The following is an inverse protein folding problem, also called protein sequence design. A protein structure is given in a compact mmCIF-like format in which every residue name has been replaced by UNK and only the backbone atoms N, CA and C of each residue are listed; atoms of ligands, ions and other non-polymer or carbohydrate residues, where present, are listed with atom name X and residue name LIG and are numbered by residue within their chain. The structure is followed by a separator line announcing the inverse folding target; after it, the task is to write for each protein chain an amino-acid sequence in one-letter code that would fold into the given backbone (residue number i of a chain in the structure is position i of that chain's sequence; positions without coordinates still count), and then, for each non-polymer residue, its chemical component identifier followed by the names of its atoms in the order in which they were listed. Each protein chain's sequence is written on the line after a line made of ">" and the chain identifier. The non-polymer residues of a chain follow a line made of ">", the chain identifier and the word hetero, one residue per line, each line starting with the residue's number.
data_IF_197535965124
#
_entry.id   IF_197535965124
#
_cell.length_a   1.000
_cell.length_b   1.000
_cell.length_c   1.000
_cell.angle_alpha   90.00
_cell.angle_beta   90.00
_cell.angle_gamma   90.00
#
_symmetry.space_group_name_H-M   'P 1'
#
loop_
_entity.id
_entity.type
_entity.pdbx_description
1 polymer ?
#
# COMPACT_ATOMS: atom_id res chain seq x y z
N UNK A 1 -31.06 -22.62 -1.79
CA UNK A 1 -30.61 -23.26 -2.73
C UNK A 1 -29.29 -24.01 -2.23
N UNK A 2 -28.96 -25.10 -2.56
CA UNK A 2 -27.97 -26.44 -2.52
C UNK A 2 -26.94 -25.05 -3.73
N UNK A 3 -25.66 -24.92 -3.22
CA UNK A 3 -24.78 -24.20 -4.15
C UNK A 3 -24.23 -25.90 -5.21
N UNK A 4 -24.68 -25.65 -6.35
CA UNK A 4 -24.47 -26.96 -6.99
C UNK A 4 -23.39 -26.85 -7.41
N UNK A 5 -22.40 -27.97 -7.52
CA UNK A 5 -21.21 -27.82 -8.46
C UNK A 5 -19.61 -27.85 -6.98
N UNK A 6 -20.10 -28.44 -5.53
CA UNK A 6 -19.63 -28.63 -4.32
C UNK A 6 -19.08 -29.77 -4.55
N UNK A 7 -17.94 -30.10 -4.75
CA UNK A 7 -17.57 -31.63 -4.27
C UNK A 7 -17.13 -31.83 -2.83
N UNK A 8 -17.70 -32.27 -1.99
CA UNK A 8 -17.29 -33.04 -0.53
C UNK A 8 -15.99 -33.62 -0.19
N UNK A 9 -15.20 -34.60 -1.42
CA UNK A 9 -14.10 -35.26 -1.45
C UNK A 9 -13.14 -34.23 -1.19
N UNK A 10 -13.20 -32.78 -1.81
CA UNK A 10 -12.05 -31.83 -1.62
C UNK A 10 -11.71 -31.30 -0.17
N UNK A 11 -12.47 -31.83 0.91
CA UNK A 11 -12.63 -31.22 2.03
C UNK A 11 -11.15 -31.40 2.59
N UNK A 12 -10.23 -30.44 3.21
CA UNK A 12 -8.96 -31.06 3.85
C UNK A 12 -8.13 -31.24 2.51
N UNK A 13 -8.26 -31.54 1.10
CA UNK A 13 -7.22 -32.05 0.50
C UNK A 13 -6.25 -30.39 -0.09
N UNK A 14 -5.09 -30.59 -0.55
CA UNK A 14 -4.55 -29.80 -0.72
C UNK A 14 -4.70 -28.77 -2.34
N UNK A 15 -4.83 -27.61 -2.55
CA UNK A 15 -4.99 -27.23 -3.82
C UNK A 15 -4.16 -27.35 -5.07
N UNK A 16 -4.66 -27.95 -6.24
CA UNK A 16 -3.86 -28.11 -7.49
C UNK A 16 -3.75 -26.65 -8.10
N UNK A 17 -2.24 -27.09 -8.54
CA UNK A 17 -2.02 -26.21 -10.02
C UNK A 17 -3.11 -25.46 -10.54
N UNK A 18 -3.94 -26.16 -11.01
CA UNK A 18 -5.12 -25.86 -11.99
C UNK A 18 -6.78 -25.24 -11.27
N UNK A 19 -6.61 -26.02 -9.71
CA UNK A 19 -7.70 -25.38 -8.96
C UNK A 19 -6.58 -23.40 -9.07
N UNK A 20 -5.86 -23.76 -8.58
CA UNK A 20 -5.40 -22.17 -8.10
C UNK A 20 -5.22 -21.12 -9.67
N UNK A 21 -4.83 -21.44 -10.71
CA UNK A 21 -4.65 -20.68 -11.76
C UNK A 21 -6.48 -20.75 -12.30
N UNK A 22 -7.41 -21.40 -12.12
CA UNK A 22 -8.69 -20.77 -12.57
C UNK A 22 -9.06 -19.99 -11.06
N UNK A 23 -8.82 -19.67 -9.90
CA UNK A 23 -9.43 -19.07 -9.12
C UNK A 23 -8.58 -17.53 -9.16
N UNK A 24 -6.95 -17.77 -9.55
CA UNK A 24 -6.55 -16.59 -9.55
C UNK A 24 -6.90 -15.57 -10.94
N UNK A 25 -7.26 -16.73 -12.04
CA UNK A 25 -7.69 -15.81 -12.87
C UNK A 25 -8.87 -15.46 -13.02
N UNK A 26 -9.98 -15.84 -12.52
CA UNK A 26 -10.98 -14.65 -11.78
C UNK A 26 -10.79 -13.72 -11.27
N UNK A 27 -9.75 -14.00 -10.39
CA UNK A 27 -9.04 -12.54 -9.66
C UNK A 27 -8.91 -11.59 -10.02
N UNK A 28 -8.42 -11.96 -11.50
CA UNK A 28 -7.50 -10.79 -12.21
C UNK A 28 -8.45 -10.28 -13.23
N UNK A 29 -9.45 -11.25 -13.58
CA UNK A 29 -10.95 -10.31 -14.40
C UNK A 29 -11.50 -9.39 -13.46
N UNK A 30 -11.90 -9.86 -11.69
CA UNK A 30 -12.50 -8.99 -11.35
C UNK A 30 -11.94 -7.35 -11.12
N UNK A 31 -10.67 -7.79 -10.87
CA UNK A 31 -10.29 -6.81 -10.48
C UNK A 31 -9.32 -5.89 -11.87
N UNK A 32 -9.56 -6.35 -13.21
CA UNK A 32 -9.41 -5.02 -14.03
C UNK A 32 -10.68 -4.71 -14.44
N UNK A 33 -11.78 -5.54 -14.03
CA UNK A 33 -13.09 -4.74 -14.10
C UNK A 33 -13.43 -3.44 -13.13
N UNK A 34 -12.86 -3.60 -11.72
CA UNK A 34 -12.83 -2.58 -10.55
C UNK A 34 -11.63 -1.85 -10.87
N UNK A 35 -10.41 -2.09 -11.32
CA UNK A 35 -9.76 -0.83 -11.99
C UNK A 35 -10.29 -0.06 -12.97
N UNK A 36 -10.97 -0.76 -14.08
CA UNK A 36 -11.68 0.08 -14.84
C UNK A 36 -12.77 0.89 -14.51
N UNK A 37 -13.36 1.02 -13.38
CA UNK A 37 -14.54 1.75 -12.53
C UNK A 37 -15.65 0.62 -13.28
N UNK A 38 -16.10 -0.22 -13.90
CA UNK A 38 -16.72 -1.04 -14.25
C UNK A 38 -17.33 -2.27 -13.25
N UNK A 39 -18.89 -2.08 -13.37
CA UNK A 39 -19.66 -2.81 -12.43
C UNK A 39 -19.51 -4.27 -12.64
N UNK A 40 -19.55 -5.19 -11.42
CA UNK A 40 -18.62 -6.18 -11.50
C UNK A 40 -19.80 -7.56 -10.19
N UNK A 41 -20.25 -8.45 -10.70
CA UNK A 41 -20.86 -9.08 -9.55
C UNK A 41 -20.11 -10.13 -8.62
N UNK A 42 -19.03 -9.68 -7.59
CA UNK A 42 -18.88 -10.80 -7.03
C UNK A 42 -19.01 -12.25 -6.55
N UNK A 43 -20.32 -12.30 -6.17
CA UNK A 43 -21.34 -13.49 -6.15
C UNK A 43 -21.13 -14.45 -7.45
N UNK A 44 -21.08 -13.65 -8.68
CA UNK A 44 -21.48 -14.64 -10.04
C UNK A 44 -20.19 -14.78 -10.07
N UNK A 45 -18.69 -14.23 -10.16
CA UNK A 45 -17.86 -14.97 -10.57
C UNK A 45 -17.30 -16.11 -9.36
N UNK A 46 -17.58 -15.82 -8.09
CA UNK A 46 -17.25 -16.97 -7.06
C UNK A 46 -18.28 -18.46 -7.33
N UNK A 47 -19.75 -18.35 -8.06
CA UNK A 47 -20.14 -19.25 -8.31
C UNK A 47 -19.82 -20.14 -9.73
N UNK A 48 -19.45 -19.04 -10.29
CA UNK A 48 -18.44 -19.73 -11.89
C UNK A 48 -17.23 -20.45 -11.38
N UNK A 49 -16.68 -20.23 -9.97
CA UNK A 49 -15.11 -20.24 -9.47
C UNK A 49 -15.81 -21.81 -8.86
N UNK A 50 -16.83 -22.03 -8.22
CA UNK A 50 -17.21 -23.22 -7.77
C UNK A 50 -17.61 -24.00 -8.73
N UNK A 51 -18.55 -23.85 -9.66
CA UNK A 51 -19.09 -24.91 -10.81
C UNK A 51 -17.14 -25.42 -11.16
N UNK A 52 -16.35 -24.92 -11.44
CA UNK A 52 -14.96 -25.15 -12.31
C UNK A 52 -14.38 -26.26 -11.48
N UNK A 53 -13.81 -25.61 -10.26
CA UNK A 53 -13.08 -26.47 -9.35
C UNK A 53 -14.11 -26.67 -8.04
N UNK A 54 -15.17 -26.74 -7.50
CA UNK A 54 -15.86 -27.81 -6.82
C UNK A 54 -15.64 -27.49 -5.11
N UNK A 55 -14.79 -26.28 -4.87
CA UNK A 55 -13.93 -26.20 -3.73
C UNK A 55 -15.59 -25.49 -3.16
N UNK A 56 -15.51 -25.46 -1.85
CA UNK A 56 -16.52 -24.81 -0.68
C UNK A 56 -16.31 -23.45 -0.42
N UNK A 57 -17.28 -22.45 -0.64
CA UNK A 57 -17.46 -21.37 -0.73
C UNK A 57 -16.16 -20.19 0.22
N UNK A 58 -16.68 -20.92 1.76
CA UNK A 58 -15.32 -20.27 2.36
C UNK A 58 -14.19 -20.80 2.05
N UNK A 59 -13.77 -22.03 1.43
CA UNK A 59 -12.42 -21.88 0.97
C UNK A 59 -12.16 -20.73 -0.09
N UNK A 60 -12.52 -21.30 -1.42
CA UNK A 60 -12.66 -19.70 -2.10
C UNK A 60 -12.14 -18.54 -1.73
N UNK A 61 -12.85 -18.06 -1.01
CA UNK A 61 -13.11 -16.65 0.02
C UNK A 61 -11.69 -16.47 0.56
N UNK A 62 -11.03 -17.87 1.35
CA UNK A 62 -10.11 -17.49 2.00
C UNK A 62 -8.86 -17.20 0.79
N UNK A 63 -8.86 -18.06 -0.12
CA UNK A 63 -7.79 -18.17 -1.47
C UNK A 63 -7.66 -17.27 -1.95
N UNK A 64 -8.95 -16.32 -2.27
CA UNK A 64 -9.12 -14.93 -3.19
C UNK A 64 -8.30 -13.56 -2.01
N UNK A 65 -8.50 -13.85 -0.81
CA UNK A 65 -7.92 -13.09 0.01
C UNK A 65 -6.46 -12.88 0.35
N UNK A 66 -5.85 -14.19 0.09
CA UNK A 66 -4.39 -14.91 0.56
C UNK A 66 -4.06 -14.53 -1.15
N UNK A 67 -4.58 -14.23 -2.30
CA UNK A 67 -4.23 -13.64 -3.20
C UNK A 67 -4.05 -12.10 -3.21
N UNK A 68 -5.05 -11.48 -2.68
CA UNK A 68 -5.06 -10.41 -2.51
C UNK A 68 -3.72 -9.86 -1.30
N UNK A 69 -3.39 -10.68 -0.26
CA UNK A 69 -2.00 -10.49 0.47
C UNK A 69 -0.87 -10.75 -0.60
N UNK A 70 -0.71 -11.71 -1.30
CA UNK A 70 0.30 -11.56 -2.17
C UNK A 70 0.56 -10.16 -3.15
N UNK A 71 -0.82 -9.65 -3.35
CA UNK A 71 -0.69 -8.42 -4.13
C UNK A 71 -0.14 -7.10 -3.05
N UNK A 72 -0.46 -6.98 -2.09
CA UNK A 72 -0.61 -5.85 -1.17
C UNK A 72 1.11 -5.79 -0.70
N UNK A 73 1.86 -7.48 -0.64
CA UNK A 73 3.51 -7.59 -0.75
C UNK A 73 4.33 -6.70 -1.59
N UNK A 74 3.65 -6.38 -2.57
CA UNK A 74 4.57 -6.20 -4.23
C UNK A 74 3.34 -4.08 -3.84
N UNK A 75 2.37 -3.70 -3.08
CA UNK A 75 1.98 -2.47 -3.07
C UNK A 75 0.86 -2.44 -4.70
N UNK A 76 0.54 -3.73 -4.97
CA UNK A 76 -0.82 -3.58 -5.92
C UNK A 76 -2.12 -3.60 -5.25
N UNK A 77 -2.71 -2.63 -5.82
CA UNK A 77 -3.91 -2.46 -4.69
C UNK A 77 -4.75 -3.45 -5.36
N UNK A 78 -5.80 -4.39 -4.03
CA UNK A 78 -6.18 -5.68 -4.22
C UNK A 78 -7.94 -5.56 -4.18
N UNK A 79 -8.46 -6.23 -4.56
CA UNK A 79 -10.05 -6.39 -4.37
C UNK A 79 -10.97 -6.17 -3.70
N UNK A 80 -11.70 -4.78 -3.52
CA UNK A 80 -12.14 -4.28 -2.28
C UNK A 80 -13.09 -5.61 -1.71
N UNK A 81 -13.03 -5.85 -0.37
CA UNK A 81 -13.66 -6.56 0.48
C UNK A 81 -13.19 -7.71 0.18
N UNK A 82 -12.31 -8.33 -0.10
CA UNK A 82 -11.10 -9.64 0.05
C UNK A 82 -9.93 -9.23 0.61
N UNK A 83 -10.11 -8.60 1.98
CA UNK A 83 -9.23 -8.07 2.89
C UNK A 83 -7.77 -9.23 3.17
N UNK A 84 -6.76 -8.55 2.84
CA UNK A 84 -5.37 -9.83 2.63
C UNK A 84 -5.44 -10.46 3.80
N UNK A 85 -5.28 -11.64 3.75
CA UNK A 85 -4.75 -12.52 4.65
C UNK A 85 -3.73 -13.23 4.61
N UNK A 86 -2.80 -12.96 5.15
CA UNK A 86 -1.21 -13.95 4.68
C UNK A 86 -1.22 -15.26 5.52
N UNK A 87 -1.60 -15.69 3.89
CA UNK A 87 -1.51 -17.61 3.75
C UNK A 87 -1.08 -18.05 2.85
N UNK A 88 -0.16 -17.30 1.96
CA UNK A 88 0.57 -18.29 0.92
C UNK A 88 1.59 -19.28 0.54
N UNK A 89 0.87 -20.03 -0.65
CA UNK A 89 1.72 -21.14 -0.44
C UNK A 89 2.88 -20.89 -2.22
N UNK A 90 3.93 -21.41 -2.10
CA UNK A 90 4.59 -20.58 -3.39
C UNK A 90 3.74 -21.11 -4.60
N UNK A 91 3.05 -22.44 -4.58
CA UNK A 91 2.29 -21.91 -5.93
C UNK A 91 1.45 -20.98 -6.19
N UNK A 92 0.69 -20.27 -5.34
CA UNK A 92 -0.30 -19.07 -5.30
C UNK A 92 0.38 -18.39 -5.99
N UNK A 93 1.64 -17.88 -4.85
CA UNK A 93 2.71 -16.94 -5.82
C UNK A 93 3.17 -16.85 -7.34
N UNK A 94 3.25 -18.28 -7.71
CA UNK A 94 3.81 -17.88 -8.88
C UNK A 94 2.83 -17.73 -9.76
N UNK A 95 1.78 -18.29 -9.64
CA UNK A 95 0.40 -18.05 -10.47
C UNK A 95 -0.02 -16.70 -10.42
N UNK A 96 0.62 -15.76 -9.70
CA UNK A 96 -0.29 -14.41 -8.87
C UNK A 96 0.71 -13.57 -9.83
N UNK A 97 2.15 -13.99 -9.89
CA UNK A 97 3.49 -13.69 -10.85
C UNK A 97 3.26 -13.75 -12.63
N UNK A 98 2.22 -15.11 -12.51
CA UNK A 98 2.27 -15.11 -14.09
C UNK A 98 1.12 -13.93 -14.44
N UNK A 99 -0.02 -14.07 -13.69
CA UNK A 99 -0.78 -12.95 -14.24
C UNK A 99 -0.57 -11.49 -14.25
N UNK A 100 0.26 -10.86 -13.20
CA UNK A 100 1.01 -10.02 -13.03
C UNK A 100 2.07 -9.45 -14.78
N UNK A 101 2.55 -10.67 -15.05
CA UNK A 101 3.84 -10.44 -16.73
C UNK A 101 2.64 -10.54 -17.90
N UNK A 102 1.15 -10.90 -17.58
CA UNK A 102 0.19 -11.07 -19.10
C UNK A 102 -0.70 -10.03 -18.77
N UNK A 103 -0.74 -8.96 -17.09
CA UNK A 103 -1.27 -7.90 -17.22
C UNK A 103 -0.75 -7.08 -16.44
N UNK A 104 0.07 -6.17 -17.00
CA UNK A 104 1.32 -5.50 -16.61
C UNK A 104 0.37 -3.74 -16.52
N UNK A 105 -0.67 -3.62 -17.11
CA UNK A 105 -1.50 -2.49 -16.93
C UNK A 105 -1.95 -2.34 -15.65
N UNK A 106 -2.71 -3.55 -14.65
CA UNK A 106 -2.86 -3.65 -13.37
C UNK A 106 -2.48 -2.98 -12.73
N UNK A 107 -0.58 -3.23 -12.77
CA UNK A 107 -0.42 -2.64 -11.28
C UNK A 107 1.00 -1.57 -12.03
N UNK A 108 1.15 -0.88 -13.57
CA UNK A 108 1.54 0.09 -13.89
C UNK A 108 0.85 1.49 -13.52
N UNK A 109 -0.32 1.35 -13.57
CA UNK A 109 -1.59 2.62 -13.07
C UNK A 109 -1.65 2.46 -11.96
N UNK A 110 -1.16 2.17 -11.07
CA UNK A 110 -1.86 2.18 -9.86
C UNK A 110 -2.51 3.23 -9.09
N UNK A 111 -2.20 4.41 -9.60
CA UNK A 111 -2.67 6.02 -9.70
C UNK A 111 -4.43 5.86 -10.12
N UNK A 112 -4.56 4.73 -10.96
CA UNK A 112 -6.02 5.35 -11.25
C UNK A 112 -7.01 4.61 -10.88
N UNK A 113 -8.10 5.29 -10.75
CA UNK A 113 -9.53 4.95 -9.82
C UNK A 113 -9.96 5.72 -8.29
N UNK A 114 -11.08 5.40 -7.84
CA UNK A 114 -11.02 6.83 -6.93
C UNK A 114 -10.53 6.14 -5.21
N UNK A 115 -9.97 7.28 -4.92
CA UNK A 115 -9.99 7.53 -3.30
C UNK A 115 -10.92 6.97 -2.58
N UNK A 116 -10.57 5.67 -1.91
CA UNK A 116 -11.65 5.52 -0.25
C UNK A 116 -11.26 6.37 1.16
N UNK A 117 -11.65 7.15 1.54
CA UNK A 117 -11.22 7.54 2.62
C UNK A 117 -12.27 7.12 3.91
N UNK A 118 -11.46 6.20 4.71
CA UNK A 118 -12.37 5.69 6.05
C UNK A 118 -12.97 6.90 6.68
N UNK A 119 -13.90 6.71 7.88
CA UNK A 119 -13.93 7.51 8.74
C UNK A 119 -12.81 8.24 9.63
N UNK A 120 -12.47 9.24 9.30
CA UNK A 120 -11.38 10.27 10.06
C UNK A 120 -10.50 9.45 11.13
N UNK A 121 -11.33 9.34 12.08
CA UNK A 121 -10.49 8.82 13.21
C UNK A 121 -10.05 7.39 13.26
N UNK A 122 -10.02 6.78 11.97
CA UNK A 122 -9.38 5.33 11.62
C UNK A 122 -8.45 5.92 10.82
N UNK A 123 -7.96 7.12 10.25
CA UNK A 123 -6.75 6.78 9.52
C UNK A 123 -5.49 7.56 9.69
N UNK A 124 -5.39 8.22 10.93
CA UNK A 124 -3.95 8.52 11.53
C UNK A 124 -4.07 7.07 12.79
N UNK A 125 -3.16 6.51 12.15
CA UNK A 125 -3.46 5.09 13.46
C UNK A 125 -1.84 4.97 13.97
N UNK A 126 -1.84 4.35 15.38
CA UNK A 126 -0.35 4.04 15.63
C UNK A 126 0.94 3.63 15.00
N UNK A 127 1.70 3.77 14.94
CA UNK A 127 3.15 3.56 14.70
C UNK A 127 3.24 1.56 14.84
N UNK A 128 3.40 0.95 14.02
CA UNK A 128 2.99 -0.63 14.00
C UNK A 128 4.68 -1.10 14.92
N UNK A 129 4.34 -1.84 15.93
CA UNK A 129 5.72 -2.21 16.60
C UNK A 129 6.54 -2.79 15.96
N UNK A 130 6.44 -3.04 14.78
CA UNK A 130 7.38 -4.07 13.63
C UNK A 130 8.57 -3.42 12.73
N UNK A 131 8.08 -2.05 12.73
CA UNK A 131 9.27 -1.06 12.20
C UNK A 131 10.36 -1.44 12.28
N UNK A 132 11.12 -2.62 12.53
CA UNK A 132 12.36 -3.55 12.85
C UNK A 132 12.52 -4.89 12.09
N UNK A 133 11.61 -4.96 11.60
CA UNK A 133 11.29 -6.44 10.87
C UNK A 133 11.93 -6.73 9.85
N UNK A 134 13.02 -7.67 10.05
CA UNK A 134 13.88 -8.09 8.89
C UNK A 134 13.61 -8.61 7.06
N UNK A 135 13.64 -8.03 6.50
CA UNK A 135 13.00 -8.26 5.05
C UNK A 135 13.06 -9.73 4.45
N UNK A 136 14.61 -10.40 5.00
CA UNK A 136 15.05 -11.29 4.78
C UNK A 136 14.00 -12.45 5.58
N UNK A 137 12.72 -12.32 6.51
CA UNK A 137 12.20 -13.06 7.50
C UNK A 137 10.57 -13.23 6.44
N UNK A 138 10.58 -12.71 5.30
CA UNK A 138 9.72 -13.11 3.97
C UNK A 138 9.82 -14.45 3.33
N UNK A 139 9.07 -15.35 3.26
CA UNK A 139 9.30 -16.13 2.50
C UNK A 139 9.97 -16.01 0.95
N UNK A 140 10.92 -17.17 0.53
CA UNK A 140 11.43 -17.17 -0.44
C UNK A 140 11.06 -16.55 -1.85
N UNK A 141 9.67 -17.09 -2.24
CA UNK A 141 9.16 -16.48 -3.12
C UNK A 141 8.46 -15.28 -3.29
N UNK A 142 7.81 -14.71 -1.69
CA UNK A 142 7.70 -13.53 -1.56
C UNK A 142 8.80 -12.28 -1.85
N UNK A 143 9.78 -12.55 -1.70
CA UNK A 143 11.43 -11.78 -1.52
C UNK A 143 11.71 -12.04 -2.67
N UNK A 144 11.67 -12.68 -4.31
CA UNK A 144 11.91 -12.65 -4.84
C UNK A 144 10.69 -12.09 -5.72
N UNK A 145 9.47 -11.87 -5.74
CA UNK A 145 8.57 -10.98 -5.93
C UNK A 145 8.56 -9.94 -6.27
N UNK A 146 9.23 -9.30 -4.28
CA UNK A 146 9.15 -8.20 -3.99
C UNK A 146 10.33 -7.23 -4.61
N UNK A 147 11.73 -8.21 -5.23
CA UNK A 147 12.73 -7.98 -5.54
C UNK A 147 12.14 -7.76 -7.33
N UNK A 148 11.20 -8.41 -8.04
CA UNK A 148 10.83 -8.45 -9.00
C UNK A 148 10.17 -7.09 -9.62
N UNK A 149 9.12 -6.45 -9.23
CA UNK A 149 8.25 -6.18 -8.86
C UNK A 149 8.63 -4.27 -8.39
N UNK A 150 8.98 -4.53 -7.41
CA UNK A 150 9.84 -3.53 -6.63
C UNK A 150 9.31 -2.20 -6.43
N UNK A 151 8.01 -2.32 -5.52
CA UNK A 151 7.25 -1.46 -5.11
C UNK A 151 7.77 0.22 -4.58
N UNK A 152 8.95 -0.48 -4.06
CA UNK A 152 9.25 1.47 -3.52
C UNK A 152 10.11 1.94 -5.22
N UNK A 153 10.84 1.30 -5.85
CA UNK A 153 11.15 2.29 -6.72
C UNK A 153 9.76 2.64 -7.68
N UNK A 154 8.59 1.53 -7.84
CA UNK A 154 7.43 2.14 -8.60
C UNK A 154 6.95 3.38 -8.27
N UNK A 155 6.77 2.86 -6.73
CA UNK A 155 5.95 4.47 -6.01
C UNK A 155 6.80 6.00 -6.20
N UNK A 156 7.76 5.66 -6.35
CA UNK A 156 9.29 6.75 -6.40
C UNK A 156 8.95 7.34 -7.72
N UNK A 157 8.71 6.66 -8.61
CA UNK A 157 9.04 6.81 -9.97
C UNK A 157 7.37 7.40 -10.24
N UNK A 158 6.36 6.92 -9.54
CA UNK A 158 5.06 8.04 -9.60
C UNK A 158 5.05 8.94 -8.99
N UNK A 159 5.04 9.90 -9.81
CA UNK A 159 5.04 11.12 -9.29
C UNK A 159 3.06 11.20 -9.06
N UNK A 160 2.11 11.10 -9.28
CA UNK A 160 0.98 11.01 -9.71
C UNK A 160 0.28 11.01 -7.92
N UNK A 161 0.82 9.11 -7.70
CA UNK A 161 0.88 8.63 -6.55
C UNK A 161 1.64 9.97 -5.07
N UNK A 162 2.90 10.51 -5.35
CA UNK A 162 3.65 11.31 -4.62
C UNK A 162 2.00 12.41 -4.12
N UNK A 163 1.92 13.01 -5.29
CA UNK A 163 1.24 14.05 -5.12
C UNK A 163 -0.09 13.86 -4.80
N UNK A 164 -1.12 13.23 -4.93
CA UNK A 164 -2.08 12.78 -4.12
C UNK A 164 -1.66 12.74 -2.92
N UNK A 165 -0.60 11.86 -2.64
CA UNK A 165 -0.96 11.39 -0.79
C UNK A 165 -0.03 12.95 -0.27
N UNK A 166 0.26 13.73 -0.76
CA UNK A 166 0.84 15.32 -0.48
C UNK A 166 -0.71 16.24 -0.28
N UNK A 167 -1.51 16.15 -1.57
CA UNK A 167 -2.39 16.39 -1.23
C UNK A 167 -3.68 16.15 -0.49
N UNK A 168 -3.86 14.97 0.17
CA UNK A 168 -4.55 14.11 1.08
C UNK A 168 -3.78 14.40 2.16
N UNK A 169 -2.95 14.33 2.67
CA UNK A 169 -2.21 14.88 4.28
C UNK A 169 -2.61 15.95 4.50
N UNK A 170 -2.32 17.07 3.66
CA UNK A 170 -2.26 18.69 3.43
C UNK A 170 -3.74 18.82 3.71
N UNK A 171 -4.88 18.02 3.11
CA UNK A 171 -6.29 17.95 3.53
C UNK A 171 -6.73 17.89 4.79
N UNK A 172 -5.92 16.47 5.30
CA UNK A 172 -6.36 16.30 6.50
C UNK A 172 -5.71 17.07 7.71
N UNK A 173 -4.69 17.95 7.28
CA UNK A 173 -3.82 18.57 8.77
C UNK A 173 -4.43 19.24 9.00
N UNK A 174 -5.63 20.49 7.29
CA UNK A 174 -6.02 21.32 7.68
C UNK A 174 -7.75 20.90 8.40
N UNK A 175 -8.04 19.99 8.28
CA UNK A 175 -9.31 19.26 9.11
C UNK A 175 -8.87 19.32 10.83
N UNK A 176 -8.18 18.13 10.72
CA UNK A 176 -7.22 18.35 12.14
C UNK A 176 -7.16 19.30 13.08
N UNK A 177 -6.68 20.39 12.82
CA UNK A 177 -6.61 21.98 13.31
C UNK A 177 -7.79 22.20 13.16
N UNK A 178 -8.75 22.45 12.25
CA UNK A 178 -10.32 22.92 12.46
C UNK A 178 -10.91 22.72 13.71
N UNK A 179 -11.06 21.14 13.54
CA UNK A 179 -11.48 20.46 14.49
C UNK A 179 -10.84 20.75 15.84
N UNK A 180 -9.06 21.35 16.20
CA UNK A 180 -8.97 21.69 17.52
C UNK A 180 -8.97 23.21 17.72
N UNK A 181 -10.00 23.87 17.03
CA UNK A 181 -10.67 25.25 16.81
C UNK A 181 -9.33 25.89 16.42
N UNK A 182 -8.09 25.82 15.58
CA UNK A 182 -7.23 26.54 15.39
C UNK A 182 -7.28 26.84 13.50
N UNK A 183 -8.80 27.34 13.66
CA UNK A 183 -8.85 27.81 12.12
C UNK A 183 -7.45 28.70 11.29
N UNK A 184 -6.68 29.49 12.64
CA UNK A 184 -5.76 30.31 11.97
C UNK A 184 -4.50 29.37 11.40
N UNK A 185 -4.60 28.19 12.28
CA UNK A 185 -2.98 27.57 11.84
C UNK A 185 -3.52 26.65 10.83
N UNK A 186 -4.70 26.44 10.26
CA UNK A 186 -5.20 25.69 9.58
C UNK A 186 -4.83 26.53 7.76
N UNK A 187 -5.25 27.73 8.14
CA UNK A 187 -5.11 28.43 6.93
C UNK A 187 -3.87 28.27 6.56
N UNK A 188 -2.73 28.58 7.53
CA UNK A 188 -0.67 28.85 7.50
C UNK A 188 -0.86 27.40 6.83
N UNK A 189 -1.41 25.96 6.83
CA UNK A 189 -0.80 24.69 6.53
C UNK A 189 -0.56 25.05 4.82
N UNK A 190 0.99 24.71 4.50
CA UNK A 190 1.80 24.71 3.55
C UNK A 190 1.71 23.36 2.83
N UNK A 191 1.57 23.37 1.38
CA UNK A 191 2.21 22.37 0.58
C UNK A 191 3.71 23.04 -0.02
N UNK A 192 4.67 22.34 0.44
CA UNK A 192 5.90 23.07 0.06
C UNK A 192 6.25 22.48 -1.33
N UNK A 193 6.47 21.27 -1.29
CA UNK A 193 6.99 20.38 -2.94
C UNK A 193 6.13 21.01 -4.14
N UNK A 194 5.18 21.34 -4.08
CA UNK A 194 4.01 22.14 -5.34
C UNK A 194 4.60 23.89 -5.49
N UNK A 195 5.03 24.18 -4.14
CA UNK A 195 4.60 25.60 -4.12
C UNK A 195 6.05 26.18 -4.43
N UNK A 196 7.38 25.82 -3.66
CA UNK A 196 8.49 26.36 -3.02
C UNK A 196 9.92 25.40 -3.63
N UNK A 197 9.67 23.67 -4.51
CA UNK A 197 10.67 22.82 -5.14
C UNK A 197 11.00 22.11 -4.16
N UNK A 198 11.55 21.16 -4.52
CA UNK A 198 11.96 19.74 -3.91
C UNK A 198 13.17 20.13 -2.85
N UNK A 199 14.28 21.44 -2.67
CA UNK A 199 15.10 22.11 -1.90
C UNK A 199 14.79 21.59 -0.22
N UNK A 200 13.87 21.52 0.03
CA UNK A 200 13.46 22.27 1.62
C UNK A 200 13.74 20.67 2.49
N UNK A 201 13.42 19.33 1.76
CA UNK A 201 13.89 18.33 2.78
C UNK A 201 12.60 17.68 3.08
N UNK A 202 10.97 18.23 3.58
CA UNK A 202 9.48 18.10 3.84
C UNK A 202 9.04 18.68 2.48
N UNK A 203 7.71 18.15 2.54
CA UNK A 203 6.91 18.08 1.31
C UNK A 203 5.67 19.18 2.24
N UNK A 204 5.31 18.92 3.58
CA UNK A 204 4.41 19.52 4.02
C UNK A 204 4.49 20.25 5.64
N UNK A 205 4.13 21.92 5.67
CA UNK A 205 4.22 22.25 6.96
C UNK A 205 3.42 22.46 7.48
N UNK A 206 3.02 22.17 8.76
CA UNK A 206 2.18 21.80 9.40
C UNK A 206 2.27 22.23 11.08
N UNK A 207 1.24 22.06 11.73
CA UNK A 207 1.42 22.50 13.37
C UNK A 207 0.72 21.96 14.28
N UNK A 208 1.10 21.36 15.38
CA UNK A 208 0.47 21.33 16.71
C UNK A 208 -0.57 22.46 17.68
N UNK A 209 -1.61 21.86 18.11
CA UNK A 209 -2.78 22.47 18.28
C UNK A 209 -2.01 23.78 19.44
N UNK A 210 -1.07 24.03 19.76
CA UNK A 210 -0.02 24.98 20.79
C UNK A 210 0.65 25.87 19.76
N UNK A 211 0.65 25.35 18.40
CA UNK A 211 1.89 26.59 17.24
C UNK A 211 2.81 26.17 16.95
N UNK A 212 3.41 24.76 17.40
CA UNK A 212 4.58 24.33 17.27
C UNK A 212 4.36 24.13 16.01
N UNK A 213 5.79 23.91 14.86
CA UNK A 213 5.50 24.02 13.55
C UNK A 213 5.87 22.28 13.51
N UNK A 214 5.23 21.51 12.62
CA UNK A 214 5.43 20.30 12.19
C UNK A 214 6.20 20.46 10.78
N UNK A 215 6.91 19.70 10.14
CA UNK A 215 7.66 19.52 9.18
C UNK A 215 7.66 17.99 8.91
N UNK A 216 6.48 17.89 8.08
CA UNK A 216 5.88 16.76 7.21
C UNK A 216 6.66 16.52 6.04
N UNK A 217 7.63 15.01 5.92
CA UNK A 217 7.94 14.41 4.45
C UNK A 217 6.74 13.37 4.37
N UNK A 218 6.14 13.11 3.12
CA UNK A 218 5.36 11.82 3.08
C UNK A 218 5.71 11.39 1.83
N UNK A 219 5.22 10.17 2.61
CA UNK A 219 5.92 8.65 1.79
C UNK A 219 4.65 7.96 1.59
N UNK A 220 4.00 8.36 0.37
CA UNK A 220 2.89 7.30 0.07
C UNK A 220 3.00 6.04 -1.04
N UNK A 221 2.61 4.90 -0.41
CA UNK A 221 2.72 3.23 -1.05
C UNK A 221 1.26 3.23 -1.03
N UNK A 222 0.44 2.44 -1.93
CA UNK A 222 -0.75 1.58 -2.26
C UNK A 222 -0.41 0.30 -2.32
N UNK A 223 0.48 0.07 -1.47
CA UNK A 223 0.90 -1.40 -0.73
C UNK A 223 0.71 -1.31 1.25
N UNK A 224 0.99 -2.18 1.72
CA UNK A 224 1.14 -2.13 3.25
C UNK A 224 1.75 -1.06 3.58
N UNK A 225 1.68 -0.88 5.21
CA UNK A 225 2.35 -0.13 6.37
C UNK A 225 4.07 -0.48 5.91
N UNK A 226 4.76 -1.71 5.63
CA UNK A 226 6.13 -2.18 5.30
C UNK A 226 6.65 -2.42 4.49
N UNK A 227 6.06 -1.89 3.18
CA UNK A 227 6.61 -1.37 1.85
C UNK A 227 7.59 -0.37 1.87
N UNK A 228 8.81 -0.71 1.69
CA UNK A 228 10.14 -0.01 1.79
C UNK A 228 9.80 1.35 0.41
N UNK A 229 10.86 1.93 1.36
CA UNK A 229 10.15 3.82 0.46
C UNK A 229 12.08 3.99 0.69
N UNK A 230 12.15 5.17 -0.35
CA UNK A 230 13.35 6.25 -0.58
C UNK A 230 13.74 7.33 0.18
N UNK A 231 14.89 7.56 0.61
CA UNK A 231 14.94 8.60 1.36
C UNK A 231 15.98 9.19 0.41
N UNK A 232 16.03 10.75 0.90
CA UNK A 232 17.03 11.28 0.04
C UNK A 232 18.16 11.92 0.90
N UNK A 233 19.56 12.09 0.61
CA UNK A 233 20.38 12.35 1.69
C UNK A 233 19.83 14.28 2.62
N UNK A 234 19.26 14.99 1.53
CA UNK A 234 18.53 16.23 1.99
C UNK A 234 17.34 15.92 3.41
N UNK A 235 16.82 14.96 3.19
CA UNK A 235 15.51 14.51 4.12
C UNK A 235 16.22 14.25 5.28
N UNK A 236 17.43 13.10 4.83
CA UNK A 236 18.21 12.62 6.31
C UNK A 236 18.87 13.84 6.92
N UNK A 237 19.61 14.80 6.05
CA UNK A 237 19.71 15.82 6.69
C UNK A 237 19.33 16.28 7.85
N UNK A 238 17.70 17.14 6.95
CA UNK A 238 16.84 17.86 7.79
C UNK A 238 16.47 17.24 8.99
N UNK A 239 15.70 15.94 8.90
CA UNK A 239 15.16 15.06 9.95
C UNK A 239 16.45 15.04 11.56
N UNK A 240 17.16 15.22 11.10
CA UNK A 240 18.75 15.22 12.15
C UNK A 240 18.70 16.85 12.54
N UNK A 241 18.65 17.80 11.91
CA UNK A 241 18.75 18.99 12.14
C UNK A 241 17.55 19.54 13.10
N UNK A 242 16.31 18.83 12.51
CA UNK A 242 14.90 19.34 12.98
C UNK A 242 14.08 18.52 13.87
N UNK A 243 15.00 17.25 14.33
CA UNK A 243 14.19 16.15 15.18
C UNK A 243 12.87 16.72 15.79
N UNK A 244 12.52 17.76 16.59
CA UNK A 244 12.12 17.98 17.44
C UNK A 244 10.22 18.33 16.46
N UNK A 245 10.42 18.88 15.34
CA UNK A 245 9.52 19.02 14.38
C UNK A 245 9.06 18.35 13.23
N UNK A 246 10.37 17.26 12.83
CA UNK A 246 10.05 16.78 11.59
C UNK A 246 9.83 15.42 11.76
N UNK A 247 8.57 14.97 11.04
CA UNK A 247 7.82 13.64 10.76
C UNK A 247 8.07 12.93 9.78
N UNK A 248 8.35 11.38 9.45
CA UNK A 248 8.03 11.02 8.24
C UNK A 248 6.45 10.59 8.47
N UNK A 249 5.62 11.26 7.47
CA UNK A 249 4.67 10.56 7.16
C UNK A 249 3.97 9.12 6.24
N UNK A 250 4.24 8.38 6.35
CA UNK A 250 3.37 6.96 6.06
C UNK A 250 2.23 7.16 5.43
N UNK A 251 1.64 7.06 4.33
CA UNK A 251 0.55 6.88 3.44
C UNK A 251 0.94 5.87 3.33
N UNK A 252 -0.15 4.44 3.10
CA UNK A 252 -0.39 3.20 2.95
C UNK A 252 -1.65 3.15 2.45
N UNK A 253 -1.90 1.63 2.06
CA UNK A 253 -3.03 1.29 1.22
C UNK A 253 -3.88 2.31 0.79
N UNK A 254 -3.62 3.04 -0.22
CA UNK A 254 -3.51 4.54 -0.14
C UNK A 254 -5.03 4.04 -1.30
N UNK A 255 -5.14 3.34 -1.96
CA UNK A 255 -5.93 3.28 -2.85
C UNK A 255 -7.31 1.90 -2.47
N UNK A 256 -6.71 1.49 -1.19
CA UNK A 256 -7.70 0.34 -0.46
C UNK A 256 -8.50 1.41 0.49
N UNK A 257 -8.20 0.88 1.51
CA UNK A 257 -8.48 1.80 2.92
C UNK A 257 -7.68 2.58 3.66
N UNK A 258 -7.30 3.94 2.81
CA UNK A 258 -5.97 5.08 3.27
C UNK A 258 -5.72 5.03 4.64
N UNK A 259 -4.52 4.92 5.56
CA UNK A 259 -4.33 4.75 6.76
C UNK A 259 -2.85 5.65 7.06
N UNK A 260 -2.76 6.36 7.68
CA UNK A 260 -1.00 6.70 8.10
C UNK A 260 -0.62 6.64 9.34
N UNK A 261 0.62 6.50 9.48
CA UNK A 261 1.32 6.77 10.67
C UNK A 261 2.53 7.99 10.87
N UNK A 262 2.65 8.33 12.00
CA UNK A 262 4.30 9.15 11.91
C UNK A 262 5.55 8.39 12.27
N UNK A 263 6.45 8.25 11.80
CA UNK A 263 7.92 8.20 12.20
C UNK A 263 8.58 9.18 12.42
N UNK A 264 9.59 8.99 13.84
CA UNK A 264 9.62 10.44 14.53
C UNK A 264 11.17 9.81 14.41
N UNK A 265 12.14 11.25 14.74
CA UNK A 265 13.51 11.33 14.77
C UNK A 265 13.50 11.01 15.83
N UNK A 266 15.31 10.26 15.99
CA UNK A 266 16.26 9.85 15.31
C UNK A 266 15.72 8.89 14.43
N UNK A 267 16.07 9.04 13.01
CA UNK A 267 15.42 8.10 12.07
C UNK A 267 16.08 6.56 12.17
N UNK A 268 17.58 6.47 12.51
CA UNK A 268 18.17 5.22 12.83
C UNK A 268 17.36 4.04 13.75
N UNK A 269 16.98 4.67 14.66
CA UNK A 269 16.27 3.84 15.92
C UNK A 269 14.95 3.45 15.43
N UNK A 270 14.35 3.94 14.25
CA UNK A 270 13.22 3.71 13.99
C UNK A 270 13.22 2.80 12.91
N UNK A 271 13.75 2.79 11.87
CA UNK A 271 13.86 2.62 10.52
C UNK A 271 15.49 1.97 10.33
N UNK A 272 15.79 0.73 9.30
CA UNK A 272 16.60 0.00 8.83
C UNK A 272 17.21 0.76 7.63
N UNK A 273 17.95 1.72 7.72
CA UNK A 273 18.51 2.47 6.53
C UNK A 273 19.91 1.77 5.87
N UNK A 274 19.44 1.42 4.50
CA UNK A 274 20.61 0.75 4.28
C UNK A 274 20.98 1.76 2.43
N UNK A 275 21.86 2.06 2.43
CA UNK A 275 22.90 2.58 1.62
C UNK A 275 22.32 2.21 0.18
N UNK A 276 21.85 2.67 -1.07
CA UNK A 276 21.85 1.91 -2.03
C UNK A 276 22.41 3.29 -3.52
N UNK A 277 23.04 4.59 -3.12
CA UNK A 277 23.20 5.26 -4.24
C UNK A 277 24.59 5.66 -3.73
N UNK A 278 24.99 6.23 -4.36
CA UNK A 278 26.88 6.86 -4.32
C UNK A 278 26.63 8.11 -5.71
N UNK A 279 27.12 9.72 -4.86
CA UNK A 279 26.98 10.64 -5.70
C UNK A 279 28.86 11.08 -6.15
N UNK A 280 29.19 11.28 -6.93
CA UNK A 280 30.29 11.22 -7.33
C UNK A 280 30.64 12.79 -7.97
N UNK A 281 31.79 13.42 -8.02
CA UNK A 281 31.88 14.21 -8.75
C UNK A 281 33.46 14.24 -9.49
N UNK A 282 33.44 15.01 -10.17
CA UNK A 282 34.71 15.11 -11.04
C UNK A 282 36.07 15.65 -9.85
N UNK A 283 37.37 15.20 -10.41
CA UNK A 283 38.26 16.03 -9.75
C UNK A 283 39.46 16.64 -10.37
#
# INVERSE_FOLDING_TARGET
>A
MALEGIDASKEGTDWTADEVAVLVGSYFLMLAEERAGRDYNKSEYRRSVIAAIGRKPGSIERKLQNVSAVLDEIGVPWIQGYKPLPHYQDALVAVVEQQLLLHPELFMDAAAGPLRIPNEDGILVAAPAFLNSDPESRPAAIRRLVGKFDPAARDACNRDLGKAGEEFVVGFERRRLERAGRDDLAREVRWVSDLDGDGYGYDVKSFETDGQQRLLEIKTTCGNERTPFWMTRRECDVAAEQGDMYRIRRVFHFRNEVKMFDIVPPLDAALRLTPTAFMAAPR
#
